data_IF_050497183037
#
_entry.id   IF_050497183037
#
_cell.length_a   1.000
_cell.length_b   1.000
_cell.length_c   1.000
_cell.angle_alpha   90.00
_cell.angle_beta   90.00
_cell.angle_gamma   90.00
#
_symmetry.space_group_name_H-M   'P 1'
#
loop_
_entity.id
_entity.type
_entity.pdbx_description
1 polymer ?
#
# COMPACT_ATOMS: atom_id res chain seq x y z
N UNK A 1 -21.40 -7.70 23.72
CA UNK A 1 -20.60 -8.88 23.08
C UNK A 1 -20.27 -7.65 21.41
N UNK A 2 -18.87 -6.43 21.54
CA UNK A 2 -18.71 -5.70 20.42
C UNK A 2 -17.60 -6.66 20.06
N UNK A 3 -17.54 -7.72 19.54
CA UNK A 3 -16.48 -8.60 18.64
C UNK A 3 -15.40 -8.42 17.63
N UNK A 4 -15.94 -7.01 17.03
CA UNK A 4 -14.65 -6.98 15.87
C UNK A 4 -14.81 -4.97 16.24
N UNK A 5 -12.95 -5.34 16.15
CA UNK A 5 -12.50 -3.68 16.13
C UNK A 5 -11.72 -3.79 14.57
N UNK A 6 -12.49 -2.75 13.64
CA UNK A 6 -12.23 -2.27 12.57
C UNK A 6 -11.59 -1.04 12.87
N UNK A 7 -10.68 -1.15 11.54
CA UNK A 7 -10.42 0.19 11.02
C UNK A 7 -10.07 0.16 9.59
N UNK A 8 -9.73 1.20 8.88
CA UNK A 8 -9.05 1.82 7.66
C UNK A 8 -8.17 2.46 7.54
N UNK A 9 -7.12 2.46 6.56
CA UNK A 9 -6.16 3.33 6.11
C UNK A 9 -6.46 3.60 4.70
N UNK A 10 -5.94 4.65 4.56
CA UNK A 10 -6.31 5.06 2.95
C UNK A 10 -5.21 5.95 2.19
N UNK A 11 -4.92 5.51 1.38
CA UNK A 11 -3.91 6.64 0.64
C UNK A 11 -3.79 6.36 -0.60
N UNK A 12 -3.42 8.18 -0.89
CA UNK A 12 -3.89 8.45 -2.30
C UNK A 12 -2.51 8.20 -3.03
N UNK A 13 -2.69 7.58 -4.15
CA UNK A 13 -1.23 7.33 -4.75
C UNK A 13 -1.57 8.65 -6.45
N UNK A 14 -0.74 9.08 -7.02
CA UNK A 14 -0.43 9.90 -7.65
C UNK A 14 0.25 9.35 -8.89
N UNK A 15 -0.08 9.46 -10.22
CA UNK A 15 0.57 8.72 -10.97
C UNK A 15 1.37 9.79 -12.10
N UNK A 16 2.55 10.04 -12.21
CA UNK A 16 3.40 11.04 -13.17
C UNK A 16 2.83 10.98 -14.17
N UNK A 17 2.87 12.01 -15.07
CA UNK A 17 2.36 11.55 -16.45
C UNK A 17 2.57 10.53 -17.16
N UNK A 18 2.30 9.30 -17.69
CA UNK A 18 2.48 8.56 -18.67
C UNK A 18 2.64 8.76 -20.11
N UNK A 19 2.97 8.26 -20.97
CA UNK A 19 3.10 7.90 -22.31
C UNK A 19 2.62 6.69 -22.53
N UNK A 20 1.55 6.38 -23.57
CA UNK A 20 1.51 5.17 -24.31
C UNK A 20 3.01 4.25 -24.15
N UNK A 21 3.99 4.80 -24.55
CA UNK A 21 5.51 3.93 -24.34
C UNK A 21 5.83 3.93 -23.08
N UNK A 22 5.54 4.73 -21.97
CA UNK A 22 5.79 4.18 -20.32
C UNK A 22 4.94 2.71 -20.03
N UNK A 23 3.27 3.20 -20.41
CA UNK A 23 2.48 1.92 -20.26
C UNK A 23 2.92 0.83 -21.53
N UNK A 24 3.33 0.75 -22.18
CA UNK A 24 3.79 -0.70 -23.08
C UNK A 24 4.81 -1.10 -22.47
N UNK A 25 5.65 -0.46 -22.14
CA UNK A 25 6.79 -0.75 -21.32
C UNK A 25 7.02 -1.48 -20.22
N UNK A 26 5.82 -0.98 -19.21
CA UNK A 26 5.06 -1.48 -18.10
C UNK A 26 4.36 -2.65 -18.29
N UNK A 27 3.73 -2.91 -19.15
CA UNK A 27 2.35 -3.79 -19.79
C UNK A 27 3.42 -4.94 -19.73
N UNK A 28 4.71 -4.80 -20.43
CA UNK A 28 5.29 -6.14 -21.38
C UNK A 28 6.38 -6.38 -19.89
N UNK A 29 6.14 -5.96 -18.79
CA UNK A 29 7.14 -6.40 -17.57
C UNK A 29 6.65 -7.25 -16.72
N UNK A 30 5.14 -7.75 -16.87
CA UNK A 30 4.23 -8.69 -16.22
C UNK A 30 3.66 -8.15 -14.96
N UNK A 31 4.42 -7.38 -14.06
CA UNK A 31 4.84 -6.73 -13.08
C UNK A 31 3.26 -6.21 -12.45
N UNK A 32 2.46 -6.43 -13.36
CA UNK A 32 1.09 -5.86 -13.11
C UNK A 32 -0.07 -6.91 -12.81
N UNK A 33 0.25 -8.02 -13.16
CA UNK A 33 -0.08 -9.15 -13.25
C UNK A 33 -0.19 -9.54 -11.18
N UNK A 34 -1.70 -9.33 -11.19
CA UNK A 34 -2.37 -10.29 -10.19
C UNK A 34 -2.33 -8.89 -9.12
N UNK A 35 -2.32 -8.08 -9.56
CA UNK A 35 -1.77 -6.88 -8.35
C UNK A 35 -2.79 -5.80 -8.36
N UNK A 36 -3.32 -5.51 -8.01
CA UNK A 36 -4.81 -4.35 -7.32
C UNK A 36 -4.63 -3.06 -7.97
N UNK A 37 -5.52 -3.14 -9.43
CA UNK A 37 -4.86 -1.14 -10.01
C UNK A 37 -3.93 -1.57 -11.01
N UNK A 38 -3.89 -2.86 -11.31
CA UNK A 38 -2.82 -3.06 -12.51
C UNK A 38 -1.58 -2.63 -12.42
N UNK A 39 -1.10 -2.33 -10.82
CA UNK A 39 0.13 -1.96 -11.01
C UNK A 39 1.25 -2.36 -9.15
N UNK A 40 2.67 -2.75 -9.38
CA UNK A 40 2.98 -2.80 -8.18
C UNK A 40 4.17 -1.46 -8.15
N UNK A 41 3.20 -0.84 -6.37
CA UNK A 41 4.25 0.27 -6.27
C UNK A 41 5.82 0.11 -5.57
N UNK A 42 6.30 -1.22 -5.74
CA UNK A 42 7.41 -1.86 -6.04
C UNK A 42 8.35 -2.21 -7.53
N UNK A 43 9.69 -2.14 -7.15
CA UNK A 43 10.59 -2.62 -8.46
C UNK A 43 10.23 -1.78 -9.53
N UNK A 44 10.01 -1.93 -10.84
CA UNK A 44 9.85 -0.85 -11.86
C UNK A 44 8.25 0.03 -11.84
N UNK A 45 7.06 -0.83 -11.43
CA UNK A 45 5.88 0.39 -11.11
C UNK A 45 6.15 1.12 -10.55
N UNK A 46 7.16 1.36 -9.21
CA UNK A 46 7.63 2.45 -8.56
C UNK A 46 8.01 4.07 -9.48
N UNK A 47 8.71 3.32 -10.31
CA UNK A 47 8.62 4.66 -12.07
C UNK A 47 7.36 5.55 -12.48
N UNK A 48 6.31 4.53 -12.17
CA UNK A 48 4.84 5.23 -12.52
C UNK A 48 4.21 6.14 -11.54
N UNK A 49 4.84 6.24 -10.26
CA UNK A 49 4.46 7.17 -9.42
C UNK A 49 5.19 8.36 -9.17
N UNK A 50 4.17 9.29 -9.11
CA UNK A 50 4.96 10.69 -8.54
C UNK A 50 4.28 11.21 -7.40
N UNK A 51 3.58 10.57 -6.99
CA UNK A 51 3.58 11.41 -5.07
C UNK A 51 2.67 10.29 -4.51
N UNK A 52 2.89 9.72 -3.27
CA UNK A 52 2.35 9.19 -2.71
C UNK A 52 1.66 9.75 -1.08
N UNK A 53 0.06 9.76 -0.81
CA UNK A 53 -0.59 10.85 0.60
C UNK A 53 -0.77 9.62 1.40
N UNK A 54 -0.24 9.41 2.30
CA UNK A 54 -0.70 8.48 3.33
C UNK A 54 0.15 7.24 3.67
N UNK A 55 0.02 6.19 4.53
CA UNK A 55 0.89 4.90 4.49
C UNK A 55 1.64 4.45 3.04
N UNK A 56 2.45 3.97 3.17
CA UNK A 56 3.43 3.19 1.63
C UNK A 56 3.09 1.63 1.53
N UNK A 57 3.30 1.52 3.23
CA UNK A 57 2.66 -0.34 3.56
C UNK A 57 1.24 -0.50 3.41
N UNK A 58 0.68 0.36 3.53
CA UNK A 58 -1.32 0.28 3.00
C UNK A 58 -1.08 -0.02 1.61
N UNK A 59 -0.66 0.65 0.67
CA UNK A 59 -0.28 0.50 -0.79
C UNK A 59 0.67 -0.73 -0.92
N UNK A 60 1.03 -1.55 -0.76
CA UNK A 60 1.96 -2.66 -0.42
C UNK A 60 0.94 -3.58 -0.17
N UNK A 61 0.08 -3.56 0.87
CA UNK A 61 -1.00 -4.28 1.42
C UNK A 61 -1.57 -4.72 2.86
N UNK A 62 -0.62 -3.73 3.12
CA UNK A 62 -0.62 -4.19 5.05
C UNK A 62 -0.05 -2.89 5.72
N UNK A 63 -1.37 -2.08 6.11
CA UNK A 63 -0.83 -1.04 6.89
C UNK A 63 -0.76 -1.52 8.19
N UNK A 64 0.86 -1.46 8.13
CA UNK A 64 1.42 -2.16 9.57
C UNK A 64 1.37 -1.45 10.98
N UNK A 65 1.45 -0.12 10.13
CA UNK A 65 1.59 0.91 12.09
C UNK A 65 0.26 0.88 12.24
N UNK A 66 -1.40 1.04 11.49
CA UNK A 66 -2.32 0.80 11.37
C UNK A 66 -2.27 -0.65 12.68
N UNK A 67 -2.13 -1.81 11.97
CA UNK A 67 -2.32 -2.88 13.07
C UNK A 67 -1.22 -2.75 14.26
N UNK A 68 -0.46 -2.32 13.93
CA UNK A 68 0.73 -2.23 15.14
C UNK A 68 -0.56 -1.42 16.35
N UNK A 69 -1.42 -0.82 16.05
CA UNK A 69 -1.96 0.30 16.96
C UNK A 69 -3.10 -0.29 17.42
N UNK A 70 -3.73 -0.98 16.50
CA UNK A 70 -4.97 -2.63 16.84
C UNK A 70 -4.08 -2.98 18.05
N UNK A 71 -3.03 -3.80 17.78
CA UNK A 71 -2.54 -5.03 18.10
C UNK A 71 -2.25 -4.18 19.79
N UNK A 72 -1.61 -3.02 20.08
CA UNK A 72 -0.97 -2.53 20.98
C UNK A 72 -2.12 -2.15 22.08
N UNK A 73 -3.39 -1.73 21.36
CA UNK A 73 -4.68 -1.56 22.17
C UNK A 73 -5.30 -2.86 22.36
N UNK A 74 -5.11 -3.60 21.99
CA UNK A 74 -5.88 -5.20 22.38
C UNK A 74 -5.13 -6.23 23.48
N UNK A 75 -3.67 -5.81 23.52
CA UNK A 75 -2.50 -6.80 23.88
C UNK A 75 -1.38 -6.02 24.48
N UNK A 76 -1.62 -5.11 25.38
CA UNK A 76 -0.63 -4.26 25.99
C UNK A 76 0.32 -5.16 26.24
N UNK A 77 1.92 -4.66 26.34
CA UNK A 77 2.92 -5.45 26.99
C UNK A 77 3.38 -6.64 25.94
N UNK A 78 2.89 -7.02 24.73
CA UNK A 78 3.25 -7.50 23.86
C UNK A 78 4.14 -6.95 22.37
N UNK A 79 3.19 -5.73 22.08
CA UNK A 79 2.91 -5.05 21.04
C UNK A 79 3.14 -3.62 21.52
N UNK A 80 3.88 -2.90 20.76
CA UNK A 80 3.89 -1.52 20.78
C UNK A 80 5.68 -1.27 21.11
N UNK A 81 6.01 -0.02 21.17
CA UNK A 81 7.01 0.56 21.47
C UNK A 81 7.51 0.68 23.24
N UNK A 82 7.49 -0.01 24.16
CA UNK A 82 7.07 -0.06 25.58
C UNK A 82 6.31 -1.09 26.11
#
# INVERSE_FOLDING_TARGET
LAWEDARLETTRVEFRPLTPRDLAAYVASGEWEGRAGGYAIQRRGAGLVRRIDGDYLNVVGLPAALLVELLAARFPGTYGFG
#
